data_IF_083627270527
#
_entry.id   IF_083627270527
#
_cell.length_a   1.000
_cell.length_b   1.000
_cell.length_c   1.000
_cell.angle_alpha   90.00
_cell.angle_beta   90.00
_cell.angle_gamma   90.00
#
_symmetry.space_group_name_H-M   'P 1'
#
loop_
_entity.id
_entity.type
_entity.pdbx_description
1 polymer ?
#
# COMPACT_ATOMS: atom_id res chain seq x y z
N UNK A 1 -7.22 -23.01 -1.87
CA UNK A 1 -6.62 -23.14 -1.03
C UNK A 1 -7.57 -22.12 0.29
N UNK A 2 -8.06 -22.84 1.48
CA UNK A 2 -8.42 -22.04 2.51
C UNK A 2 -7.30 -21.46 3.22
N UNK A 3 -7.84 -19.93 3.61
CA UNK A 3 -6.95 -19.31 4.79
C UNK A 3 -7.17 -20.03 6.11
N UNK A 4 -6.10 -19.51 6.67
CA UNK A 4 -5.93 -20.54 8.07
C UNK A 4 -5.42 -19.78 8.77
N UNK A 5 -6.15 -19.25 10.40
CA UNK A 5 -6.67 -18.29 10.74
C UNK A 5 -5.79 -18.55 12.15
N UNK A 6 -5.09 -18.24 12.89
CA UNK A 6 -4.37 -18.45 14.50
C UNK A 6 -5.00 -17.40 15.53
N UNK A 7 -5.08 -17.69 16.63
CA UNK A 7 -4.91 -17.10 17.60
C UNK A 7 -3.59 -17.06 18.05
N UNK A 8 -2.23 -15.88 18.48
CA UNK A 8 -0.98 -15.71 18.73
C UNK A 8 -1.40 -15.26 20.11
N UNK A 9 -0.69 -16.30 20.60
CA UNK A 9 -0.75 -15.72 22.89
C UNK A 9 0.96 -16.18 22.85
N UNK A 10 1.44 -15.74 23.81
CA UNK A 10 3.00 -15.56 24.12
C UNK A 10 4.05 -16.51 23.72
N UNK A 11 3.58 -17.87 23.79
CA UNK A 11 4.48 -18.58 23.74
C UNK A 11 3.38 -20.01 22.91
N UNK A 12 2.11 -19.71 22.35
CA UNK A 12 1.68 -20.63 21.66
C UNK A 12 1.20 -20.05 20.97
N UNK A 13 0.58 -20.87 19.80
CA UNK A 13 -0.19 -20.64 18.82
C UNK A 13 -1.68 -21.41 18.51
N UNK A 14 -2.39 -20.93 18.58
CA UNK A 14 -4.24 -21.14 18.75
C UNK A 14 -4.71 -21.86 17.40
N UNK A 15 -4.85 -22.63 16.67
CA UNK A 15 -5.79 -22.98 15.49
C UNK A 15 -7.06 -22.43 15.62
N UNK A 16 -7.77 -21.86 14.90
CA UNK A 16 -8.88 -21.54 14.70
C UNK A 16 -10.21 -21.94 14.00
N UNK A 17 -11.22 -22.79 14.55
CA UNK A 17 -12.01 -23.50 13.60
C UNK A 17 -13.09 -22.89 12.53
N UNK A 18 -12.68 -21.87 12.57
CA UNK A 18 -13.60 -21.03 11.39
C UNK A 18 -13.32 -20.94 10.25
N UNK A 19 -14.33 -21.17 9.05
CA UNK A 19 -13.96 -21.36 7.70
C UNK A 19 -14.04 -19.66 7.34
N UNK A 20 -12.53 -19.51 6.73
CA UNK A 20 -12.57 -17.92 6.17
C UNK A 20 -12.03 -18.59 4.98
N UNK A 21 -12.69 -17.66 3.35
CA UNK A 21 -12.36 -17.87 2.13
C UNK A 21 -11.22 -17.02 2.09
N UNK A 22 -11.13 -16.12 2.54
CA UNK A 22 -10.52 -14.71 2.45
C UNK A 22 -9.85 -13.93 3.47
N UNK A 23 -8.69 -13.51 3.29
CA UNK A 23 -8.19 -12.39 4.48
C UNK A 23 -9.38 -11.34 4.92
N UNK A 24 -9.98 -11.06 4.31
CA UNK A 24 -11.42 -9.82 4.40
C UNK A 24 -12.17 -10.67 4.97
N UNK A 25 -12.91 -11.62 5.12
CA UNK A 25 -13.64 -12.42 5.13
C UNK A 25 -13.18 -13.23 6.50
N UNK A 26 -11.94 -13.42 6.99
CA UNK A 26 -11.21 -13.47 8.25
C UNK A 26 -11.88 -12.38 9.20
N UNK A 27 -11.21 -10.97 8.37
CA UNK A 27 -11.33 -10.21 9.22
C UNK A 27 -12.82 -9.33 9.96
N UNK A 28 -13.78 -9.72 9.30
CA UNK A 28 -15.46 -9.51 9.32
C UNK A 28 -15.68 -10.42 10.30
N UNK A 29 -15.01 -11.67 11.02
CA UNK A 29 -15.81 -12.56 11.92
C UNK A 29 -14.45 -12.15 12.70
N UNK A 30 -13.92 -11.16 12.99
CA UNK A 30 -13.02 -10.55 13.99
C UNK A 30 -13.25 -9.55 15.01
N UNK A 31 -12.89 -9.46 16.30
CA UNK A 31 -13.38 -8.34 16.69
C UNK A 31 -12.76 -6.98 16.28
N UNK A 32 -13.45 -5.84 16.13
CA UNK A 32 -12.87 -4.85 15.75
C UNK A 32 -11.15 -4.26 16.63
N UNK A 33 -10.66 -4.18 15.49
CA UNK A 33 -8.61 -3.89 15.89
C UNK A 33 -7.88 -3.16 15.04
N UNK A 34 -6.92 -3.47 15.03
CA UNK A 34 -5.98 -2.93 13.78
C UNK A 34 -5.77 -3.72 13.07
N UNK A 35 -5.34 -3.93 12.08
CA UNK A 35 -4.24 -4.99 11.61
C UNK A 35 -3.26 -4.40 10.26
N UNK A 36 -2.48 -5.09 10.06
CA UNK A 36 -1.42 -4.94 8.78
C UNK A 36 -1.48 -6.20 8.20
N UNK A 37 -1.30 -6.24 6.49
CA UNK A 37 -1.11 -6.95 5.75
C UNK A 37 0.29 -6.97 4.77
N UNK A 38 0.90 -8.21 4.79
CA UNK A 38 1.67 -7.95 3.64
C UNK A 38 2.16 -9.67 3.12
N UNK A 39 3.14 -9.34 2.01
CA UNK A 39 2.99 -10.67 1.14
C UNK A 39 4.71 -11.28 1.78
N UNK A 40 4.70 -12.47 1.90
CA UNK A 40 6.06 -13.50 1.85
C UNK A 40 6.43 -13.45 0.45
N UNK A 41 7.90 -13.44 0.31
CA UNK A 41 8.39 -13.63 -0.81
C UNK A 41 9.74 -14.80 -0.53
N UNK A 42 10.38 -15.37 -2.27
CA UNK A 42 11.06 -16.32 -1.76
C UNK A 42 11.03 -17.60 -1.24
N UNK A 43 9.31 -18.08 -1.89
CA UNK A 43 9.37 -19.30 -1.03
C UNK A 43 8.26 -19.25 0.31
N UNK A 44 8.28 -17.90 0.65
CA UNK A 44 7.44 -18.08 2.24
C UNK A 44 8.27 -17.52 3.36
N UNK A 45 9.84 -17.21 2.60
CA UNK A 45 10.98 -17.40 3.74
C UNK A 45 11.35 -15.64 4.08
N UNK A 46 11.02 -14.76 3.33
CA UNK A 46 11.24 -13.25 3.16
C UNK A 46 10.17 -12.33 3.15
N UNK A 47 10.43 -11.54 3.55
CA UNK A 47 9.19 -10.35 3.95
C UNK A 47 10.20 -9.09 3.38
N UNK A 48 9.43 -8.09 2.81
CA UNK A 48 9.86 -6.22 2.98
C UNK A 48 9.55 -5.82 4.28
N UNK A 49 10.00 -5.44 4.68
CA UNK A 49 10.04 -4.60 6.06
C UNK A 49 8.84 -4.84 7.13
N UNK A 50 9.60 -6.33 7.50
CA UNK A 50 8.25 -6.81 8.45
C UNK A 50 8.48 -6.03 9.82
N UNK A 51 8.89 -5.30 10.17
CA UNK A 51 9.35 -4.20 11.34
C UNK A 51 8.38 -2.75 11.01
N UNK A 52 8.33 -2.75 9.93
CA UNK A 52 7.13 -1.27 9.63
C UNK A 52 6.03 -2.15 9.54
N UNK A 53 5.88 -3.26 9.27
CA UNK A 53 4.62 -4.00 9.08
C UNK A 53 3.95 -4.36 11.13
N UNK A 54 4.70 -4.88 11.57
CA UNK A 54 4.30 -5.17 13.02
C UNK A 54 4.04 -3.64 13.30
N UNK A 55 5.34 -2.51 13.44
CA UNK A 55 5.02 -1.15 14.03
C UNK A 55 3.34 -0.47 13.96
N UNK A 56 3.11 -0.75 12.56
CA UNK A 56 1.42 -0.82 12.34
C UNK A 56 0.48 -0.93 13.15
N UNK A 57 0.57 -2.31 14.05
CA UNK A 57 -0.14 -3.05 14.43
C UNK A 57 -0.39 -2.24 16.26
N UNK A 58 1.35 -2.23 16.31
CA UNK A 58 1.72 -2.14 17.79
C UNK A 58 1.71 -0.87 18.51
N UNK A 59 2.60 0.23 17.78
CA UNK A 59 2.18 1.55 18.18
C UNK A 59 0.49 2.29 18.25
N UNK A 60 -0.30 2.21 17.34
CA UNK A 60 -1.56 2.05 18.03
C UNK A 60 -2.45 1.38 19.13
N UNK A 61 -2.33 0.03 19.25
CA UNK A 61 -2.09 -0.24 20.39
C UNK A 61 -1.58 0.57 21.85
N UNK A 62 -0.38 0.08 21.45
CA UNK A 62 0.81 0.98 22.98
C UNK A 62 0.07 2.45 23.01
N UNK A 63 -0.25 3.14 22.14
CA UNK A 63 -0.92 4.52 22.25
C UNK A 63 -2.27 4.47 22.88
N UNK A 64 -3.29 3.62 23.03
CA UNK A 64 -4.55 3.12 23.45
C UNK A 64 -4.38 2.45 24.95
N UNK A 65 -2.96 1.98 25.00
CA UNK A 65 -2.57 1.00 26.38
C UNK A 65 -3.34 -0.22 26.27
N UNK A 66 -3.64 -0.86 25.23
CA UNK A 66 -3.77 -2.19 25.20
C UNK A 66 -3.25 -3.83 25.29
N UNK A 67 -2.92 -4.08 25.78
CA UNK A 67 -2.20 -5.29 26.21
C UNK A 67 -2.80 -6.11 25.23
N UNK A 68 -1.30 -6.89 25.01
CA UNK A 68 -1.59 -7.96 22.91
C UNK A 68 -1.60 -8.91 24.03
N UNK A 69 -2.35 -9.68 23.53
CA UNK A 69 -2.22 -11.79 23.91
C UNK A 69 -1.06 -12.10 23.81
N UNK A 70 -0.05 -11.17 22.19
CA UNK A 70 1.26 -11.83 21.99
C UNK A 70 1.76 -10.50 21.70
N UNK A 71 3.06 -10.35 22.58
CA UNK A 71 3.59 -9.26 22.26
C UNK A 71 4.34 -8.78 20.89
N UNK A 72 5.11 -8.47 20.33
CA UNK A 72 5.66 -8.02 18.96
C UNK A 72 6.99 -9.14 18.59
N UNK A 73 7.79 -9.18 19.71
CA UNK A 73 8.86 -10.32 20.07
C UNK A 73 7.87 -11.87 19.39
N UNK A 74 6.96 -12.15 20.52
CA UNK A 74 5.97 -13.30 20.47
C UNK A 74 5.70 -13.80 19.14
N UNK A 75 4.95 -12.49 18.49
CA UNK A 75 4.37 -12.27 17.18
C UNK A 75 5.35 -12.53 16.29
N UNK A 76 6.87 -12.17 15.93
CA UNK A 76 7.66 -12.01 15.02
C UNK A 76 8.09 -13.65 15.15
N UNK A 77 8.04 -14.29 16.38
CA UNK A 77 8.90 -15.57 16.74
C UNK A 77 7.94 -16.24 15.73
N UNK A 78 6.27 -16.38 16.36
CA UNK A 78 5.31 -17.37 15.73
C UNK A 78 5.03 -16.79 13.44
N UNK A 79 5.04 -15.67 13.50
CA UNK A 79 5.55 -16.06 12.16
C UNK A 79 6.79 -16.43 11.13
N UNK A 80 8.24 -16.57 12.00
CA UNK A 80 9.08 -17.00 11.54
C UNK A 80 9.08 -18.86 11.53
N UNK A 81 7.98 -19.25 12.78
CA UNK A 81 7.58 -20.56 12.85
C UNK A 81 6.75 -21.00 12.03
N UNK A 82 5.79 -20.12 11.42
CA UNK A 82 4.70 -20.55 10.66
C UNK A 82 4.75 -20.55 8.74
N UNK A 83 6.35 -19.49 8.72
CA UNK A 83 6.84 -19.55 7.83
C UNK A 83 7.46 -20.71 7.20
N UNK A 84 8.31 -21.21 7.92
CA UNK A 84 9.06 -22.55 8.26
C UNK A 84 8.17 -23.87 8.05
N UNK A 85 7.00 -23.57 8.74
CA UNK A 85 6.27 -24.63 8.60
C UNK A 85 5.25 -24.78 7.80
N UNK A 86 4.51 -23.90 7.22
CA UNK A 86 3.18 -24.14 6.34
C UNK A 86 3.60 -22.96 5.12
N UNK A 87 4.37 -22.49 4.76
CA UNK A 87 4.15 -21.56 3.53
C UNK A 87 5.43 -22.44 2.57
N UNK A 88 4.66 -23.39 1.66
CA UNK A 88 5.66 -23.69 0.53
C UNK A 88 5.79 -22.81 -0.44
N UNK A 89 4.88 -21.68 -0.31
CA UNK A 89 4.94 -20.64 -1.45
C UNK A 89 4.67 -19.54 -0.90
N UNK A 90 4.50 -18.44 -1.27
CA UNK A 90 4.27 -17.07 -1.30
C UNK A 90 2.77 -16.87 -1.23
N UNK A 91 2.49 -16.09 0.26
CA UNK A 91 1.31 -16.06 1.08
C UNK A 91 1.30 -14.79 1.12
N UNK A 92 0.17 -14.07 1.48
CA UNK A 92 -0.59 -13.01 2.05
C UNK A 92 -0.39 -13.23 3.55
N UNK A 93 0.52 -12.84 4.61
CA UNK A 93 -0.32 -12.74 6.21
C UNK A 93 -0.86 -11.39 6.28
N UNK A 94 -1.74 -11.41 7.21
CA UNK A 94 -2.91 -10.11 7.88
C UNK A 94 -2.52 -10.63 9.24
N UNK A 95 -1.94 -9.64 10.25
CA UNK A 95 -2.29 -9.67 11.45
C UNK A 95 -3.44 -8.72 11.88
N UNK A 96 -4.57 -9.10 12.73
CA UNK A 96 -5.52 -8.45 13.23
C UNK A 96 -5.17 -8.32 14.79
N UNK A 97 -5.09 -6.83 15.25
CA UNK A 97 -5.02 -6.62 17.24
C UNK A 97 -6.03 -6.40 17.17
N UNK A 98 -7.12 -6.78 18.29
CA UNK A 98 -8.42 -5.94 18.62
C UNK A 98 -7.78 -4.94 19.60
N UNK A 99 -9.08 -4.32 20.02
CA UNK A 99 -9.21 -2.79 20.28
C UNK A 99 -9.41 -3.53 21.49
N UNK A 100 -10.48 -4.50 22.55
CA UNK A 100 -10.97 -4.05 23.58
C UNK A 100 -10.59 -5.47 23.99
N UNK A 101 -10.59 -6.80 23.80
CA UNK A 101 -9.28 -8.14 24.12
C UNK A 101 -7.54 -8.00 24.14
N UNK A 102 -7.22 -7.57 23.01
CA UNK A 102 -5.50 -7.50 22.31
C UNK A 102 -5.54 -8.34 22.26
N UNK A 103 -6.56 -9.21 21.69
CA UNK A 103 -6.20 -10.06 21.15
C UNK A 103 -5.18 -10.22 19.29
N UNK A 104 -4.26 -10.91 19.40
CA UNK A 104 -3.70 -11.02 18.15
C UNK A 104 -3.92 -11.84 17.26
N UNK A 105 -4.49 -12.07 16.20
CA UNK A 105 -4.73 -13.52 15.42
C UNK A 105 -3.81 -13.11 13.75
N UNK A 106 -3.51 -14.19 13.74
CA UNK A 106 -2.81 -14.51 11.83
C UNK A 106 -3.58 -14.65 11.11
N UNK A 107 -3.95 -14.17 10.17
CA UNK A 107 -4.40 -14.87 8.60
C UNK A 107 -3.34 -15.15 7.69
N UNK A 108 -3.44 -16.46 7.38
CA UNK A 108 -2.51 -17.01 6.62
C UNK A 108 -3.24 -17.61 5.28
N UNK A 109 -2.94 -16.59 3.73
CA UNK A 109 -3.78 -16.61 2.74
C UNK A 109 -2.69 -17.12 1.55
N UNK A 110 -2.62 -18.07 0.45
CA UNK A 110 -2.08 -18.41 -1.03
C UNK A 110 -1.82 -16.92 -1.62
N UNK A 111 -0.56 -16.29 -1.69
CA UNK A 111 -0.19 -15.62 -2.54
C UNK A 111 -1.38 -15.75 -4.30
N UNK A 112 -1.68 -15.06 -4.79
CA UNK A 112 -3.11 -14.55 -5.78
C UNK A 112 -2.39 -13.33 -6.14
N UNK A 113 -1.54 -12.95 -7.27
CA UNK A 113 -1.04 -12.14 -7.85
C UNK A 113 -1.99 -11.31 -8.66
N UNK A 114 -1.66 -10.75 -9.14
CA UNK A 114 -2.91 -9.45 -10.17
C UNK A 114 -2.85 -10.22 -11.16
N UNK A 115 -3.59 -10.14 -12.09
CA UNK A 115 -3.39 -10.67 -13.67
C UNK A 115 -2.45 -9.85 -14.14
N UNK A 116 -1.20 -10.34 -14.72
CA UNK A 116 -0.25 -9.71 -15.87
C UNK A 116 -0.72 -8.51 -16.48
N UNK A 117 -1.92 -8.89 -17.23
CA UNK A 117 -2.79 -7.74 -18.00
C UNK A 117 -3.28 -6.52 -17.46
N UNK A 118 -2.89 -6.28 -16.02
CA UNK A 118 -3.71 -5.37 -15.38
C UNK A 118 -1.99 -4.51 -15.09
N UNK A 119 -1.01 -4.42 -15.02
CA UNK A 119 -0.04 -4.43 -15.10
C UNK A 119 0.76 -3.43 -17.18
N UNK A 120 0.02 -4.66 -17.89
CA UNK A 120 0.17 -4.16 -19.42
C UNK A 120 -0.60 -2.94 -19.70
N UNK A 121 -2.12 -3.32 -19.83
CA UNK A 121 -2.90 -2.40 -20.26
C UNK A 121 -2.94 -1.40 -18.94
N UNK A 122 -3.10 -1.46 -17.51
CA UNK A 122 -3.38 -0.20 -16.81
C UNK A 122 -4.92 -0.80 -16.26
N UNK A 123 -5.42 -0.04 -14.94
CA UNK A 123 -6.33 -0.11 -14.16
C UNK A 123 -7.38 1.15 -14.78
N UNK A 124 -9.11 0.40 -14.38
CA UNK A 124 -9.41 1.81 -14.37
C UNK A 124 -9.85 1.65 -12.74
N UNK A 125 -10.25 2.64 -12.56
CA UNK A 125 -10.37 3.47 -11.14
C UNK A 125 -11.93 4.02 -10.74
N UNK A 126 -12.41 4.42 -10.10
CA UNK A 126 -13.53 5.31 -10.00
C UNK A 126 -13.15 6.21 -8.51
N UNK A 127 -13.86 7.33 -8.54
CA UNK A 127 -13.67 8.10 -7.02
C UNK A 127 -15.03 7.88 -6.63
N UNK A 128 -15.05 8.35 -5.14
CA UNK A 128 -15.86 8.10 -4.25
C UNK A 128 -15.58 9.63 -3.03
N UNK A 129 -16.54 10.49 -2.98
CA UNK A 129 -16.24 11.59 -1.53
C UNK A 129 -16.09 10.76 -0.25
N UNK A 130 -15.16 10.43 0.24
CA UNK A 130 -15.52 9.65 1.64
C UNK A 130 -13.53 9.86 1.81
N UNK A 131 -13.51 9.76 3.48
CA UNK A 131 -12.30 9.53 3.75
C UNK A 131 -12.23 8.49 5.35
N UNK A 132 -11.22 8.51 5.45
CA UNK A 132 -10.46 7.79 7.09
C UNK A 132 -11.15 8.15 8.23
N UNK A 133 -12.29 7.61 8.91
CA UNK A 133 -12.19 8.41 9.76
C UNK A 133 -10.42 8.70 11.17
N UNK A 134 -9.33 7.85 10.98
CA UNK A 134 -8.24 7.96 11.25
C UNK A 134 -7.34 7.56 10.08
N UNK A 135 -6.50 8.25 9.00
CA UNK A 135 -6.05 7.71 8.35
C UNK A 135 -4.51 7.41 8.45
N UNK A 136 -4.38 7.86 9.91
CA UNK A 136 -2.78 6.84 9.93
C UNK A 136 -2.82 5.84 10.71
N UNK A 137 -4.47 5.17 11.64
CA UNK A 137 -4.34 4.29 11.78
C UNK A 137 -5.22 3.18 10.90
N UNK A 138 -4.51 1.81 10.89
CA UNK A 138 -5.15 0.62 9.62
C UNK A 138 -5.96 -0.13 10.37
N UNK A 139 -7.33 0.60 10.88
CA UNK A 139 -8.36 -0.04 11.91
C UNK A 139 -8.93 -0.90 10.70
N UNK A 140 -9.70 -1.92 11.54
CA UNK A 140 -10.84 -2.66 10.71
C UNK A 140 -12.00 -2.11 10.09
N UNK A 141 -12.38 -1.64 11.14
CA UNK A 141 -13.95 -0.64 10.89
C UNK A 141 -13.81 -0.01 9.30
N UNK A 142 -13.08 0.81 8.53
CA UNK A 142 -12.68 0.77 7.34
C UNK A 142 -12.90 0.00 6.31
N UNK A 143 -12.58 -1.37 6.69
CA UNK A 143 -12.83 -2.59 5.92
C UNK A 143 -14.22 -2.69 5.78
N UNK A 144 -14.92 -3.21 6.86
CA UNK A 144 -16.32 -2.79 6.53
C UNK A 144 -17.17 -1.94 5.82
N UNK A 145 -16.86 -0.70 6.41
CA UNK A 145 -16.66 0.83 5.65
C UNK A 145 -16.98 0.48 3.30
N UNK A 146 -15.98 0.12 3.75
CA UNK A 146 -15.41 0.07 2.32
C UNK A 146 -16.08 -1.16 1.39
N UNK A 147 -16.36 -2.04 2.38
CA UNK A 147 -17.22 -3.36 1.48
C UNK A 147 -18.31 -2.86 0.74
N UNK A 148 -18.98 -1.95 1.56
CA UNK A 148 -20.56 -1.25 1.15
C UNK A 148 -20.28 -0.79 -0.31
N UNK A 149 -19.42 0.12 -0.01
CA UNK A 149 -18.53 0.80 -1.43
C UNK A 149 -18.06 -0.18 -2.84
N UNK A 150 -17.68 -0.72 -2.55
CA UNK A 150 -17.18 -1.78 -3.47
C UNK A 150 -18.47 -2.85 -4.23
N UNK A 151 -19.61 -3.27 -3.10
CA UNK A 151 -20.84 -3.87 -3.64
C UNK A 151 -21.42 -2.86 -5.21
N UNK A 152 -20.97 -1.26 -5.16
CA UNK A 152 -21.84 -0.70 -6.32
C UNK A 152 -20.97 -0.67 -7.58
N UNK A 153 -19.48 -1.44 -7.35
CA UNK A 153 -18.70 -1.18 -8.46
C UNK A 153 -18.82 -2.04 -10.02
N UNK A 154 -19.00 -1.88 -10.88
CA UNK A 154 -18.92 -2.74 -12.31
C UNK A 154 -17.72 -3.57 -12.44
N UNK A 155 -17.75 -5.07 -13.01
CA UNK A 155 -16.75 -5.86 -13.42
C UNK A 155 -15.47 -5.24 -13.70
N UNK A 156 -15.04 -4.36 -14.43
CA UNK A 156 -14.28 -3.50 -14.83
C UNK A 156 -13.15 -2.72 -13.92
N UNK A 157 -13.76 -2.52 -12.75
CA UNK A 157 -13.31 -0.95 -11.57
C UNK A 157 -12.66 -1.94 -10.70
N UNK A 158 -10.80 -1.75 -10.89
CA UNK A 158 -10.11 -2.56 -10.10
C UNK A 158 -9.93 -2.03 -8.77
N UNK A 159 -10.22 -0.05 -8.36
CA UNK A 159 -10.42 0.08 -6.92
C UNK A 159 -11.27 1.32 -7.05
N UNK A 160 -11.16 1.77 -5.92
CA UNK A 160 -12.18 3.03 -5.78
C UNK A 160 -10.98 3.66 -4.97
N UNK A 161 -10.72 5.25 -5.80
CA UNK A 161 -10.10 6.22 -5.07
C UNK A 161 -11.27 7.01 -3.82
N UNK A 162 -10.53 7.70 -2.81
CA UNK A 162 -11.04 8.59 -1.94
C UNK A 162 -10.81 9.82 -1.95
N UNK A 163 -11.61 10.62 -2.03
CA UNK A 163 -11.24 12.00 -2.44
C UNK A 163 -12.15 12.63 -0.70
N UNK A 164 -11.65 14.16 -1.23
CA UNK A 164 -12.14 15.47 -0.45
C UNK A 164 -12.09 16.71 -0.48
N UNK A 165 -13.10 17.03 -0.78
CA UNK A 165 -13.16 18.60 -1.94
C UNK A 165 -12.59 18.03 -3.19
N UNK A 166 -12.63 17.67 -3.94
CA UNK A 166 -12.20 17.49 -5.38
C UNK A 166 -10.29 16.44 -5.15
N UNK A 167 -10.08 16.67 -3.99
CA UNK A 167 -8.69 16.03 -3.98
C UNK A 167 -8.49 14.88 -3.87
N UNK A 168 -7.55 14.04 -4.86
CA UNK A 168 -7.57 12.27 -4.27
C UNK A 168 -6.33 12.17 -3.45
N UNK A 169 -7.17 11.57 -2.42
CA UNK A 169 -6.16 11.16 -1.37
C UNK A 169 -5.35 10.03 -1.07
N UNK A 170 -6.38 8.84 -1.77
CA UNK A 170 -5.70 7.73 -1.70
C UNK A 170 -6.93 6.68 -2.15
N UNK A 171 -6.33 5.44 -2.24
CA UNK A 171 -7.11 4.18 -2.45
C UNK A 171 -7.59 3.71 -1.89
N UNK A 172 -8.97 2.84 -1.38
CA UNK A 172 -9.42 1.94 -0.48
C UNK A 172 -8.41 0.60 0.65
N UNK A 173 -7.50 0.65 -0.53
CA UNK A 173 -6.09 -0.36 -0.11
C UNK A 173 -4.81 0.12 -0.26
N UNK A 174 -4.70 1.41 -1.34
CA UNK A 174 -3.20 1.45 -2.04
C UNK A 174 -3.06 3.16 -1.41
N UNK A 175 -1.77 3.36 -2.38
CA UNK A 175 -1.71 4.99 -2.24
C UNK A 175 -2.09 5.46 -3.51
N UNK A 176 -2.14 6.40 -3.94
CA UNK A 176 -2.34 6.69 -5.07
C UNK A 176 -1.16 7.87 -5.57
N UNK A 177 -0.81 8.23 -6.71
CA UNK A 177 -0.08 9.26 -7.41
C UNK A 177 -0.03 9.38 -8.66
N UNK A 178 0.23 10.71 -8.94
CA UNK A 178 0.13 11.38 -10.41
C UNK A 178 1.53 11.85 -10.81
N UNK A 179 1.70 11.79 -12.73
CA UNK A 179 2.96 12.33 -12.96
C UNK A 179 2.36 13.73 -13.95
N UNK A 180 3.04 14.26 -13.92
CA UNK A 180 2.46 15.74 -14.95
C UNK A 180 4.03 16.32 -15.65
N UNK A 181 4.33 16.27 -16.84
CA UNK A 181 5.14 16.82 -17.42
C UNK A 181 5.62 18.30 -16.78
N UNK A 182 6.67 18.65 -16.54
CA UNK A 182 7.76 20.07 -15.89
C UNK A 182 6.45 21.43 -17.64
N UNK A 183 6.78 21.06 -18.34
CA UNK A 183 5.72 22.14 -19.45
C UNK A 183 4.38 22.51 -18.74
N UNK A 184 3.73 21.21 -18.49
CA UNK A 184 2.06 21.39 -17.78
C UNK A 184 2.35 22.09 -16.36
N UNK A 185 3.46 21.53 -15.71
CA UNK A 185 3.22 22.42 -14.58
C UNK A 185 3.55 24.16 -14.32
N UNK A 186 4.47 24.32 -15.54
CA UNK A 186 4.69 25.92 -15.44
C UNK A 186 3.76 26.34 -15.81
N UNK A 187 3.26 26.09 -17.13
CA UNK A 187 1.84 26.56 -17.23
C UNK A 187 0.72 26.95 -16.25
N UNK A 188 0.67 25.64 -15.20
CA UNK A 188 -0.63 25.81 -14.51
C UNK A 188 0.16 26.73 -13.08
N UNK A 189 1.82 27.34 -12.87
CA UNK A 189 2.23 28.04 -11.97
C UNK A 189 2.45 29.04 -12.54
N UNK A 190 2.41 29.36 -13.68
CA UNK A 190 2.31 31.06 -14.05
C UNK A 190 0.93 32.01 -13.87
N UNK A 191 0.30 31.37 -12.71
CA UNK A 191 -0.84 32.04 -12.04
C UNK A 191 -0.74 32.69 -10.67
N UNK A 192 0.40 32.58 -10.38
CA UNK A 192 1.31 33.04 -9.06
C UNK A 192 2.58 33.30 -8.99
N UNK A 193 3.60 34.34 -9.45
CA UNK A 193 4.44 35.26 -9.12
C UNK A 193 6.01 34.22 -9.12
N UNK A 194 6.88 36.12 -9.11
CA UNK A 194 8.09 35.19 -9.90
C UNK A 194 9.30 34.94 -9.06
N UNK A 195 10.39 34.60 -10.43
CA UNK A 195 11.46 33.75 -10.34
C UNK A 195 12.52 34.17 -9.59
N UNK A 196 13.78 33.54 -8.69
CA UNK A 196 14.91 33.69 -8.50
C UNK A 196 15.87 32.30 -9.55
N UNK A 197 17.22 33.09 -10.05
CA UNK A 197 18.36 32.28 -10.68
C UNK A 197 18.82 30.97 -9.26
N UNK A 198 19.60 30.21 -10.01
CA UNK A 198 20.15 29.03 -9.43
C UNK A 198 21.44 29.26 -10.08
N UNK A 199 22.98 28.87 -9.33
CA UNK A 199 24.15 28.75 -9.91
C UNK A 199 24.54 27.60 -9.96
N UNK A 200 25.61 27.17 -10.77
CA UNK A 200 25.81 25.87 -11.54
C UNK A 200 26.98 24.94 -10.66
N UNK A 201 26.63 23.92 -10.51
CA UNK A 201 28.23 22.65 -10.64
C UNK A 201 27.74 21.79 -11.56
N UNK A 202 29.13 20.80 -11.57
CA UNK A 202 29.41 19.72 -12.53
C UNK A 202 28.42 18.86 -12.12
N UNK A 203 27.67 18.12 -13.86
CA UNK A 203 26.68 17.11 -13.49
C UNK A 203 27.41 15.79 -14.53
N UNK A 204 26.80 14.74 -13.45
CA UNK A 204 26.49 13.52 -13.98
C UNK A 204 25.76 13.53 -14.81
N UNK A 205 25.34 12.63 -16.06
CA UNK A 205 24.41 12.87 -17.30
C UNK A 205 23.29 12.18 -16.37
N UNK A 206 22.53 13.15 -16.29
CA UNK A 206 21.40 12.55 -15.53
C UNK A 206 19.89 12.70 -16.54
N UNK A 207 19.18 11.53 -16.94
CA UNK A 207 17.75 11.83 -17.68
C UNK A 207 17.02 13.12 -17.82
N UNK A 208 17.45 13.80 -18.70
CA UNK A 208 16.66 15.13 -18.55
C UNK A 208 15.21 14.95 -17.63
N UNK A 209 14.78 16.13 -16.59
CA UNK A 209 13.57 15.25 -15.76
C UNK A 209 12.20 16.09 -16.73
N UNK A 210 11.44 15.14 -17.44
CA UNK A 210 10.16 15.22 -17.87
C UNK A 210 9.43 15.29 -17.28
N UNK A 211 9.18 14.70 -16.13
CA UNK A 211 7.89 14.58 -14.87
C UNK A 211 8.20 15.11 -13.39
N UNK A 212 7.06 15.31 -12.83
CA UNK A 212 6.43 15.92 -11.28
C UNK A 212 5.47 14.60 -11.17
N UNK A 213 6.06 14.07 -9.55
CA UNK A 213 5.45 13.53 -9.25
C UNK A 213 4.48 14.01 -8.02
N UNK A 214 3.21 13.52 -8.19
CA UNK A 214 2.30 14.75 -7.55
C UNK A 214 1.66 13.48 -6.44
N UNK A 215 1.46 13.47 -5.23
CA UNK A 215 0.83 12.82 -4.33
C UNK A 215 0.13 13.57 -3.17
N UNK A 216 -0.45 12.97 -1.98
CA UNK A 216 -1.04 13.20 -1.25
C UNK A 216 -0.28 13.17 0.00
N UNK A 217 -0.02 14.34 0.88
CA UNK A 217 0.75 13.93 2.22
C UNK A 217 0.24 13.96 3.18
N UNK A 218 -1.21 14.03 3.37
CA UNK A 218 -1.83 13.96 4.77
C UNK A 218 -3.25 13.54 4.69
N UNK A 219 -3.99 13.32 5.71
CA UNK A 219 -5.42 12.45 4.90
C UNK A 219 -5.37 11.27 4.55
N UNK A 220 -3.90 10.65 4.63
CA UNK A 220 -3.74 9.12 3.66
C UNK A 220 -2.80 8.23 4.41
N UNK A 221 -3.09 7.03 4.62
CA UNK A 221 -2.11 6.03 5.14
C UNK A 221 -0.59 6.02 4.19
N UNK A 222 0.08 6.14 5.51
CA UNK A 222 1.31 5.77 5.02
C UNK A 222 2.04 5.04 4.92
N UNK A 223 1.96 4.46 3.56
CA UNK A 223 2.05 2.75 3.14
C UNK A 223 3.43 2.54 3.50
N UNK A 224 3.73 1.21 3.35
CA UNK A 224 5.39 0.80 3.79
C UNK A 224 5.98 0.62 2.23
N UNK A 225 5.30 0.27 0.89
CA UNK A 225 5.56 0.76 0.02
C UNK A 225 5.66 2.14 -0.77
N UNK A 226 4.63 3.06 -0.16
CA UNK A 226 4.73 4.61 -0.66
C UNK A 226 6.41 5.20 -0.26
N UNK A 227 6.67 4.65 1.38
CA UNK A 227 8.13 4.94 1.63
C UNK A 227 8.90 4.27 0.32
N UNK A 228 9.10 3.34 -0.19
CA UNK A 228 9.90 2.89 -0.85
C UNK A 228 10.22 3.97 -2.61
N UNK A 229 8.68 3.31 -3.30
CA UNK A 229 8.64 4.06 -4.49
C UNK A 229 8.87 5.72 -3.91
N UNK A 230 8.62 6.21 -3.15
CA UNK A 230 9.00 7.46 -3.08
C UNK A 230 10.86 8.22 -2.63
N UNK A 231 11.29 7.20 -2.05
CA UNK A 231 12.86 7.26 -2.25
C UNK A 231 13.37 6.68 -3.43
N UNK A 232 12.70 5.70 -3.99
CA UNK A 232 13.07 4.88 -5.68
C UNK A 232 12.75 6.71 -6.58
N UNK A 233 11.75 6.94 -6.82
CA UNK A 233 11.26 8.30 -7.25
C UNK A 233 12.49 9.70 -7.02
N UNK A 234 13.04 10.01 -5.56
CA UNK A 234 14.06 10.71 -5.29
C UNK A 234 15.44 10.25 -6.20
N UNK A 235 15.17 8.98 -5.98
CA UNK A 235 17.11 8.50 -6.29
C UNK A 235 17.42 8.78 -7.72
N UNK A 236 15.69 8.73 -8.72
CA UNK A 236 15.98 9.03 -9.84
C UNK A 236 16.21 10.63 -10.72
N UNK A 237 15.94 11.33 -9.42
CA UNK A 237 16.19 12.85 -9.82
C UNK A 237 14.84 13.03 -10.10
N UNK A 238 13.34 12.47 -9.73
CA UNK A 238 12.24 13.52 -9.78
C UNK A 238 11.72 13.83 -8.74
N UNK A 239 11.39 14.75 -8.98
CA UNK A 239 10.70 15.80 -7.78
C UNK A 239 9.62 15.63 -7.72
N UNK A 240 9.18 15.73 -6.02
CA UNK A 240 7.66 15.22 -5.48
C UNK A 240 7.17 16.50 -5.38
N UNK A 241 5.85 17.08 -5.71
CA UNK A 241 5.01 17.90 -5.43
C UNK A 241 4.23 17.02 -3.99
N UNK A 242 3.86 17.33 -2.80
CA UNK A 242 2.99 16.97 -1.95
C UNK A 242 1.60 17.42 -1.71
N UNK A 243 0.68 17.43 -2.43
CA UNK A 243 -0.23 17.88 -2.22
C UNK A 243 -1.69 16.42 -2.86
N UNK A 244 -2.67 16.36 -2.89
CA UNK A 244 -3.65 15.71 -3.18
C UNK A 244 -3.54 16.13 -4.63
N UNK A 245 -3.71 15.22 -5.56
CA UNK A 245 -3.82 15.41 -7.26
C UNK A 245 -5.69 15.55 -7.25
N UNK A 246 -5.80 16.88 -7.91
CA UNK A 246 -7.29 16.89 -8.85
C UNK A 246 -8.04 15.59 -9.11
N UNK A 247 -9.42 15.71 -8.88
CA UNK A 247 -10.08 14.66 -9.81
C UNK A 247 -10.07 15.62 -11.48
N UNK A 248 -10.05 16.75 -11.48
CA UNK A 248 -10.55 17.93 -12.23
C UNK A 248 -9.15 17.83 -13.19
N UNK A 249 -7.96 17.34 -12.63
CA UNK A 249 -6.61 17.88 -13.03
C UNK A 249 -5.91 16.74 -14.56
N UNK A 250 -5.58 17.22 -15.62
CA UNK A 250 -5.00 16.43 -16.21
C UNK A 250 -4.13 15.91 -15.93
N UNK A 251 -3.65 14.27 -16.21
CA UNK A 251 -2.55 13.87 -15.52
C UNK A 251 -1.77 13.19 -17.09
N UNK A 252 -0.55 13.23 -17.28
CA UNK A 252 0.58 11.75 -18.29
C UNK A 252 0.11 10.78 -17.38
N UNK A 253 0.44 10.58 -16.42
CA UNK A 253 0.38 9.58 -15.93
C UNK A 253 -0.25 9.11 -14.43
N UNK A 254 -0.83 8.29 -14.10
CA UNK A 254 -1.15 7.60 -12.58
C UNK A 254 -0.47 6.32 -12.24
N UNK A 255 -0.88 5.94 -10.97
CA UNK A 255 -0.47 4.82 -10.46
C UNK A 255 -0.95 4.53 -9.05
N UNK A 256 -1.07 3.86 -8.66
CA UNK A 256 -1.43 3.20 -7.30
C UNK A 256 0.32 2.42 -6.53
N UNK A 257 -0.05 1.84 -5.22
CA UNK A 257 1.35 1.42 -4.54
C UNK A 257 0.46 0.78 -3.35
N UNK A 258 0.89 -0.46 -3.30
CA UNK A 258 0.14 -1.84 -1.96
C UNK A 258 1.45 -2.38 -1.76
N UNK A 259 1.50 -2.91 -0.77
CA UNK A 259 2.53 -4.06 -0.40
C UNK A 259 2.13 -5.52 -1.10
N UNK A 260 1.18 -6.12 -1.44
CA UNK A 260 0.48 -6.71 -1.95
C UNK A 260 0.60 -6.94 -3.86
N UNK A 261 0.40 -5.70 -4.49
CA UNK A 261 0.43 -5.52 -5.56
C UNK A 261 1.27 -4.46 -6.08
N UNK A 262 2.17 -4.19 -5.58
CA UNK A 262 3.81 -3.20 -6.02
C UNK A 262 3.31 -2.18 -6.85
N UNK A 263 3.76 -1.82 -7.81
CA UNK A 263 3.34 -0.21 -8.40
C UNK A 263 2.11 -0.97 -9.92
N UNK A 264 0.73 -0.47 -9.68
CA UNK A 264 0.02 -0.58 -10.15
C UNK A 264 -0.46 0.50 -11.52
N UNK A 265 0.32 0.61 -12.56
CA UNK A 265 -0.81 1.40 -13.53
C UNK A 265 -2.41 2.26 -13.32
N UNK A 266 -2.23 3.06 -13.44
CA UNK A 266 -3.79 3.65 -13.88
C UNK A 266 -3.90 4.68 -14.73
N UNK A 267 -4.91 4.36 -15.94
CA UNK A 267 -4.92 4.53 -17.30
C UNK A 267 -6.39 5.46 -17.48
N UNK A 268 -7.23 5.03 -16.29
CA UNK A 268 -8.53 5.79 -16.61
C UNK A 268 -9.44 5.73 -14.87
N UNK A 269 -9.92 7.42 -15.09
CA UNK A 269 -10.53 7.82 -13.83
C UNK A 269 -11.73 8.19 -14.02
N UNK A 270 -12.92 7.61 -13.78
CA UNK A 270 -14.66 7.92 -13.68
C UNK A 270 -14.57 8.52 -15.41
N UNK A 271 -13.97 7.15 -16.01
CA UNK A 271 -14.35 6.89 -17.46
C UNK A 271 -13.48 7.82 -18.58
N UNK A 272 -12.68 8.92 -17.76
CA UNK A 272 -11.52 9.60 -18.40
C UNK A 272 -10.46 8.98 -18.58
N UNK A 273 -10.04 9.40 -19.60
CA UNK A 273 -7.97 8.17 -19.97
C UNK A 273 -7.04 9.30 -18.99
N UNK A 274 -6.20 8.73 -18.23
CA UNK A 274 -5.10 8.80 -18.21
C UNK A 274 -3.96 9.17 -18.88
N UNK A 275 -3.74 10.48 -19.15
CA UNK A 275 -2.75 10.52 -20.69
C UNK A 275 -3.03 10.24 -21.20
N UNK A 276 -2.50 9.43 -22.12
CA UNK A 276 -2.80 8.18 -23.73
C UNK A 276 -3.41 6.92 -23.23
N UNK A 277 -3.73 6.70 -22.08
CA UNK A 277 -4.80 5.63 -21.84
C UNK A 277 -3.93 3.72 -21.54
N UNK A 278 -2.64 4.29 -21.50
CA UNK A 278 -1.97 3.37 -21.49
C UNK A 278 -0.88 3.57 -20.16
N UNK A 279 -0.17 2.74 -20.12
CA UNK A 279 1.00 3.10 -18.67
C UNK A 279 1.91 3.49 -19.48
N UNK A 280 2.38 4.41 -18.54
CA UNK A 280 3.14 5.54 -18.89
C UNK A 280 4.76 5.15 -18.82
N UNK A 281 5.70 5.91 -19.07
CA UNK A 281 7.60 5.47 -18.82
C UNK A 281 8.14 5.74 -17.36
N UNK A 282 7.19 6.87 -16.68
CA UNK A 282 7.69 7.07 -14.95
C UNK A 282 6.54 5.68 -14.10
N UNK A 283 5.48 5.34 -14.86
CA UNK A 283 5.25 4.18 -14.12
C UNK A 283 5.64 3.21 -14.13
N UNK A 284 6.49 2.55 -15.26
CA UNK A 284 6.65 1.33 -15.52
C UNK A 284 8.47 1.57 -15.15
N UNK A 285 9.30 2.54 -15.08
CA UNK A 285 10.35 3.03 -14.36
C UNK A 285 10.40 2.59 -12.70
N UNK A 286 9.35 3.22 -12.28
CA UNK A 286 9.23 3.15 -10.72
C UNK A 286 9.00 1.68 -10.52
N UNK A 287 8.09 0.99 -11.40
CA UNK A 287 7.56 -0.31 -11.33
C UNK A 287 8.45 -1.23 -11.04
N UNK A 288 9.90 -1.06 -12.36
CA UNK A 288 11.18 -2.32 -12.12
C UNK A 288 11.83 -1.90 -11.10
N UNK A 289 12.09 -0.77 -10.98
CA UNK A 289 12.40 0.09 -9.76
C UNK A 289 12.46 -0.60 -8.93
N UNK A 290 11.31 -0.71 -8.49
CA UNK A 290 10.41 -0.94 -7.02
C UNK A 290 10.67 -2.30 -7.03
N UNK A 291 10.85 -3.80 -8.12
CA UNK A 291 10.77 -5.07 -8.44
C UNK A 291 12.25 -5.29 -7.93
N UNK A 292 13.20 -4.42 -8.52
CA UNK A 292 14.74 -4.75 -8.06
C UNK A 292 14.81 -4.02 -6.54
N UNK A 293 14.11 -2.88 -5.88
CA UNK A 293 14.15 -2.96 -4.49
C UNK A 293 13.74 -4.15 -3.73
N UNK A 294 12.58 -4.66 -4.15
CA UNK A 294 11.67 -5.69 -3.43
C UNK A 294 13.03 -7.45 -3.36
N UNK A 295 13.80 -7.41 -4.30
CA UNK A 295 14.62 -8.51 -4.64
C UNK A 295 15.87 -8.14 -3.56
N UNK A 296 16.14 -7.38 -3.56
CA UNK A 296 17.86 -6.60 -2.70
C UNK A 296 17.45 -6.06 -1.07
N UNK A 297 16.26 -5.76 -1.40
CA UNK A 297 15.77 -5.80 0.62
C UNK A 297 14.74 -6.23 1.36
N UNK A 298 14.16 -7.64 0.50
CA UNK A 298 13.78 -8.47 1.03
C UNK A 298 14.39 -8.70 2.46
N UNK A 299 13.84 -9.12 3.47
CA UNK A 299 14.44 -9.16 4.77
C UNK A 299 13.89 -10.65 4.88
N UNK A 300 15.00 -11.99 5.67
CA UNK A 300 14.46 -13.48 6.16
C UNK A 300 13.64 -13.00 7.40
N UNK A 301 12.64 -13.78 7.02
CA UNK A 301 11.60 -14.02 8.55
C UNK A 301 12.28 -14.74 9.28
N UNK A 302 12.94 -14.34 10.27
CA UNK A 302 13.87 -14.97 11.32
C UNK A 302 12.85 -14.58 12.35
N UNK A 303 12.69 -16.04 13.79
CA UNK A 303 12.72 -15.81 15.31
C UNK A 303 13.55 -14.39 15.55
N UNK A 304 12.53 -13.35 16.63
CA UNK A 304 13.91 -12.54 17.16
C UNK A 304 14.55 -12.96 17.72
N UNK A 305 16.28 -12.55 17.71
CA UNK A 305 16.89 -13.48 18.81
C UNK A 305 16.68 -12.30 19.75
N UNK A 306 16.97 -13.36 20.93
CA UNK A 306 16.72 -12.33 22.57
C UNK A 306 17.66 -11.73 22.98
#
# INVERSE_FOLDING_TARGET
>A
MRTQVFHLVSNNIQPLEFSASTLDEMTLRLPDGFYTTFSTLKGGTHVLGLQAHLDRLYRPANALRIIPSAAEADARHHIAALAQRYLPSESRIRLVLTKNSGDVYIGIQPFAPPPAEIYEKGAHVITTEMTRHDPRIKGTDFIAQSAEQRKLVKDDVFEILLTKHGGILEGMTSNFYAVCSVIASEQQRTKQSPAGRIASGKKRERPRNDGILITARRGILLGVTRRAVLRLARGEGMPIEYRPPRVDENFDEAFLTSSSRGVVPVVRINGAPVGQGKPGTWTKRLSLAYQAYVEERSEEILPYES
#
